data_IF_593451593324
#
_entry.id   IF_593451593324
#
_cell.length_a   1.000
_cell.length_b   1.000
_cell.length_c   1.000
_cell.angle_alpha   90.00
_cell.angle_beta   90.00
_cell.angle_gamma   90.00
#
_symmetry.space_group_name_H-M   'P 1'
#
loop_
_entity.id
_entity.type
_entity.pdbx_description
1 polymer ?
#
# COMPACT_ATOMS: atom_id res chain seq x y z
N UNK A 1 10.35 -3.09 -8.15
CA UNK A 1 10.53 -3.88 -6.91
C UNK A 1 11.11 -5.30 -7.11
N UNK A 2 11.98 -5.24 -8.45
CA UNK A 2 13.25 -6.29 -9.11
C UNK A 2 14.09 -6.50 -8.03
N UNK A 3 15.28 -5.25 -7.72
CA UNK A 3 15.69 -5.24 -6.82
C UNK A 3 15.84 -5.58 -5.21
N UNK A 4 14.55 -5.27 -4.57
CA UNK A 4 14.66 -5.91 -3.32
C UNK A 4 14.01 -7.32 -3.36
N UNK A 5 12.80 -7.88 -4.47
CA UNK A 5 12.89 -9.25 -4.77
C UNK A 5 13.93 -9.92 -4.61
N UNK A 6 15.09 -9.37 -5.70
CA UNK A 6 16.08 -10.24 -6.01
C UNK A 6 17.42 -10.64 -4.54
N UNK A 7 17.35 -9.34 -3.79
CA UNK A 7 17.73 -9.55 -2.54
C UNK A 7 17.83 -10.50 -1.73
N UNK A 8 15.89 -10.23 -1.23
CA UNK A 8 15.95 -11.30 -0.80
C UNK A 8 15.59 -13.15 -1.18
N UNK A 9 15.59 -13.15 -2.46
CA UNK A 9 15.61 -14.66 -3.16
C UNK A 9 17.19 -15.00 -2.82
N UNK A 10 18.40 -13.96 -3.12
CA UNK A 10 19.71 -14.63 -2.60
C UNK A 10 20.08 -14.81 -1.50
N UNK A 11 19.43 -13.93 -0.55
CA UNK A 11 20.13 -14.12 0.90
C UNK A 11 18.95 -15.11 1.51
N UNK A 12 17.71 -15.69 1.20
CA UNK A 12 16.74 -16.31 2.01
C UNK A 12 15.94 -17.24 1.35
N UNK A 13 15.35 -16.71 0.76
CA UNK A 13 14.31 -17.28 -0.13
C UNK A 13 14.64 -18.39 -1.16
N UNK A 14 15.47 -18.51 -1.92
CA UNK A 14 16.38 -19.59 -2.04
C UNK A 14 16.19 -20.55 -1.79
N UNK A 15 16.90 -20.26 -0.56
CA UNK A 15 16.77 -21.65 -0.11
C UNK A 15 15.86 -21.90 1.29
N UNK A 16 15.01 -21.11 1.26
CA UNK A 16 13.55 -21.35 1.79
C UNK A 16 12.80 -22.17 0.74
N UNK A 17 12.65 -21.57 -0.61
CA UNK A 17 11.90 -22.63 -1.69
C UNK A 17 12.54 -23.88 -2.02
N UNK A 18 13.72 -24.00 -1.99
CA UNK A 18 14.48 -25.64 -2.43
C UNK A 18 14.52 -25.98 -1.13
N UNK A 19 14.16 -25.84 -0.39
CA UNK A 19 14.02 -26.72 1.32
C UNK A 19 12.28 -27.19 0.99
N UNK A 20 11.52 -26.37 0.97
CA UNK A 20 9.64 -26.55 0.83
C UNK A 20 9.46 -27.00 -0.09
N UNK A 21 9.63 -26.90 -1.26
CA UNK A 21 9.58 -27.24 -2.60
C UNK A 21 10.96 -27.99 -3.56
N UNK A 22 11.16 -28.90 -3.16
CA UNK A 22 12.51 -29.16 -3.90
C UNK A 22 12.13 -29.94 -5.33
N UNK A 23 13.11 -30.12 -5.92
CA UNK A 23 12.90 -30.53 -7.14
C UNK A 23 12.75 -31.85 -7.40
N UNK A 24 13.70 -32.56 -6.07
CA UNK A 24 13.65 -33.97 -6.18
C UNK A 24 12.15 -34.56 -6.21
N UNK A 25 11.22 -33.79 -4.84
CA UNK A 25 10.20 -34.42 -4.73
C UNK A 25 9.24 -34.52 -5.44
N UNK A 26 9.33 -33.77 -6.68
CA UNK A 26 8.40 -33.72 -8.26
C UNK A 26 8.64 -34.94 -8.60
N UNK A 27 10.39 -34.91 -9.01
CA UNK A 27 10.74 -36.35 -9.78
C UNK A 27 10.36 -37.39 -9.15
N UNK A 28 10.87 -37.68 -8.11
CA UNK A 28 10.04 -38.98 -7.76
C UNK A 28 8.35 -39.51 -7.81
N UNK A 29 7.75 -38.03 -7.41
CA UNK A 29 6.59 -38.40 -7.24
C UNK A 29 5.92 -38.88 -8.98
N UNK A 30 6.23 -38.12 -9.73
CA UNK A 30 6.29 -38.54 -11.30
C UNK A 30 6.65 -39.60 -11.78
N UNK A 31 7.84 -40.41 -10.99
CA UNK A 31 8.32 -41.71 -11.24
C UNK A 31 7.19 -42.44 -10.34
N UNK A 32 6.97 -42.50 -9.53
CA UNK A 32 5.79 -43.45 -8.86
C UNK A 32 4.28 -43.33 -9.45
N UNK A 33 3.82 -41.84 -9.90
CA UNK A 33 2.94 -41.75 -10.70
C UNK A 33 2.88 -42.22 -12.31
N UNK A 34 3.69 -42.64 -12.25
CA UNK A 34 3.88 -43.11 -14.09
C UNK A 34 4.24 -44.99 -13.95
N UNK A 35 4.93 -45.22 -12.80
CA UNK A 35 5.20 -46.78 -12.60
C UNK A 35 3.68 -47.02 -11.57
N UNK A 36 2.76 -46.64 -11.48
CA UNK A 36 1.78 -46.83 -10.89
C UNK A 36 0.37 -47.08 -12.05
N UNK A 37 0.93 -45.85 -12.64
CA UNK A 37 -0.33 -45.35 -14.38
C UNK A 37 0.46 -46.99 -14.97
N UNK A 38 1.31 -47.35 -15.04
CA UNK A 38 1.54 -48.48 -16.02
C UNK A 38 1.34 -50.20 -15.60
N UNK A 39 0.88 -50.00 -14.56
CA UNK A 39 0.47 -51.18 -13.97
C UNK A 39 -1.04 -51.71 -13.22
N UNK A 40 -1.73 -50.85 -14.12
CA UNK A 40 -3.38 -51.24 -13.89
C UNK A 40 -4.13 -51.07 -15.33
N UNK A 41 -3.54 -52.90 -16.24
CA UNK A 41 -4.57 -52.52 -17.25
C UNK A 41 -5.91 -53.88 -16.83
N UNK A 42 -6.58 -53.31 -16.49
CA UNK A 42 -8.16 -53.88 -16.20
C UNK A 42 -9.36 -53.01 -16.41
N UNK A 43 -9.82 -53.04 -17.53
CA UNK A 43 -10.90 -53.11 -18.38
C UNK A 43 -12.35 -52.34 -16.84
N UNK A 44 -12.67 -51.37 -16.74
CA UNK A 44 -14.06 -51.48 -16.97
C UNK A 44 -14.34 -49.87 -16.99
N UNK A 45 -15.74 -49.81 -17.91
CA UNK A 45 -16.47 -48.37 -18.57
C UNK A 45 -17.13 -48.03 -16.99
N UNK A 46 -17.45 -46.45 -17.32
CA UNK A 46 -18.18 -45.78 -16.45
C UNK A 46 -18.47 -44.51 -16.96
N UNK A 47 -19.30 -44.46 -17.59
CA UNK A 47 -19.79 -43.36 -18.30
C UNK A 47 -20.13 -42.19 -16.87
N UNK A 48 -19.75 -41.25 -17.22
CA UNK A 48 -20.68 -40.46 -16.32
C UNK A 48 -20.09 -38.95 -15.70
N UNK A 49 -18.59 -38.74 -15.56
CA UNK A 49 -17.81 -38.47 -14.51
C UNK A 49 -16.70 -37.91 -15.15
N UNK A 50 -16.76 -37.77 -16.95
CA UNK A 50 -15.42 -37.41 -17.65
C UNK A 50 -15.56 -35.94 -17.93
N UNK A 51 -16.52 -34.84 -18.06
CA UNK A 51 -16.59 -33.78 -18.10
C UNK A 51 -15.97 -32.61 -17.03
N UNK A 52 -16.13 -33.03 -15.64
CA UNK A 52 -15.29 -32.23 -14.80
C UNK A 52 -13.80 -32.68 -14.33
N UNK A 53 -13.70 -33.75 -14.41
CA UNK A 53 -12.03 -34.39 -14.51
C UNK A 53 -11.17 -33.84 -15.99
N UNK A 54 -12.05 -33.19 -16.96
CA UNK A 54 -11.83 -32.95 -18.42
C UNK A 54 -10.92 -31.55 -18.08
N UNK A 55 -11.97 -30.59 -17.41
CA UNK A 55 -11.84 -28.97 -16.97
C UNK A 55 -10.92 -29.01 -16.03
N UNK A 56 -10.84 -29.86 -15.12
CA UNK A 56 -9.80 -29.92 -13.83
C UNK A 56 -8.17 -30.14 -14.38
N UNK A 57 -8.21 -30.84 -15.47
CA UNK A 57 -6.66 -31.54 -16.28
C UNK A 57 -6.58 -31.11 -16.96
N UNK A 58 -7.36 -29.98 -17.75
CA UNK A 58 -6.85 -28.66 -18.70
C UNK A 58 -6.54 -27.59 -18.00
N UNK A 59 -7.00 -27.48 -16.82
CA UNK A 59 -6.86 -26.10 -15.70
C UNK A 59 -5.26 -25.91 -15.78
N UNK A 60 -4.30 -26.77 -15.60
CA UNK A 60 -2.96 -26.35 -15.45
C UNK A 60 -2.18 -25.50 -17.06
N UNK A 61 -3.14 -26.58 -18.11
CA UNK A 61 -2.44 -26.19 -19.17
C UNK A 61 -3.17 -24.86 -20.00
N UNK A 62 -4.33 -24.51 -19.27
CA UNK A 62 -4.90 -23.15 -19.85
C UNK A 62 -3.95 -21.73 -19.43
N UNK A 63 -3.71 -22.35 -17.62
CA UNK A 63 -2.77 -21.64 -16.69
C UNK A 63 -1.40 -21.36 -17.69
N UNK A 64 -0.90 -22.49 -18.11
CA UNK A 64 0.70 -22.29 -18.59
C UNK A 64 0.09 -21.84 -19.98
N UNK A 65 -0.58 -21.73 -20.94
CA UNK A 65 -0.93 -21.33 -22.07
C UNK A 65 -0.91 -20.03 -21.76
N UNK A 66 -1.88 -19.33 -20.74
CA UNK A 66 -1.77 -18.05 -20.75
C UNK A 66 -0.62 -17.45 -20.27
N UNK A 67 0.30 -18.14 -18.96
CA UNK A 67 1.87 -17.59 -18.62
C UNK A 67 2.50 -17.53 -19.72
N UNK A 68 2.76 -18.34 -20.96
CA UNK A 68 3.45 -18.35 -21.50
C UNK A 68 3.02 -17.10 -22.40
N UNK A 69 1.94 -17.16 -22.98
CA UNK A 69 1.16 -15.52 -23.35
C UNK A 69 1.79 -14.58 -22.92
N UNK A 70 1.75 -14.40 -21.68
CA UNK A 70 1.86 -13.19 -20.75
C UNK A 70 3.80 -12.90 -21.16
N UNK A 71 4.47 -14.38 -20.91
CA UNK A 71 5.93 -13.97 -21.32
C UNK A 71 6.22 -13.97 -22.63
N UNK A 72 5.81 -14.26 -24.08
CA UNK A 72 6.12 -14.24 -25.21
C UNK A 72 5.76 -12.94 -25.64
N UNK A 73 5.13 -11.77 -24.64
CA UNK A 73 5.00 -10.58 -25.01
C UNK A 73 6.19 -9.84 -24.64
N UNK A 74 6.88 -10.32 -23.88
CA UNK A 74 8.20 -9.89 -23.02
C UNK A 74 9.40 -9.64 -24.49
N UNK A 75 9.23 -10.12 -25.04
CA UNK A 75 10.40 -10.24 -25.85
C UNK A 75 10.66 -8.66 -26.82
N UNK A 76 10.14 -7.82 -26.59
CA UNK A 76 10.43 -6.25 -26.97
C UNK A 76 12.10 -6.14 -26.60
N UNK A 77 12.74 -5.81 -27.10
CA UNK A 77 14.04 -4.78 -26.63
C UNK A 77 13.37 -3.29 -26.41
N UNK A 78 13.11 -2.75 -25.38
CA UNK A 78 12.59 -1.50 -24.56
C UNK A 78 13.80 -1.04 -23.74
N UNK A 79 13.95 0.12 -23.66
CA UNK A 79 14.82 1.22 -23.16
C UNK A 79 14.28 0.72 -21.58
N UNK A 80 12.93 0.44 -21.16
CA UNK A 80 12.84 -0.10 -20.12
C UNK A 80 12.78 -1.81 -19.31
N UNK A 81 13.70 -2.26 -20.09
CA UNK A 81 13.93 -3.69 -20.18
C UNK A 81 14.24 -4.25 -19.08
N UNK A 82 13.75 -5.51 -18.26
CA UNK A 82 14.11 -5.90 -17.38
C UNK A 82 16.09 -6.28 -17.77
N UNK A 83 16.32 -5.55 -16.52
CA UNK A 83 17.89 -5.62 -16.28
C UNK A 83 18.15 -7.48 -16.10
N UNK A 84 19.65 -7.88 -16.31
CA UNK A 84 20.21 -8.54 -15.90
C UNK A 84 20.42 -8.74 -14.63
N UNK A 85 20.20 -8.89 -13.84
CA UNK A 85 20.55 -9.04 -12.17
C UNK A 85 21.03 -8.79 -11.77
N UNK A 86 20.85 -8.01 -10.75
CA UNK A 86 22.14 -7.22 -9.54
C UNK A 86 23.06 -8.04 -8.82
N UNK A 87 22.75 -9.43 -8.36
CA UNK A 87 23.61 -10.27 -7.61
C UNK A 87 23.98 -11.49 -8.47
N UNK A 88 25.00 -12.15 -8.43
CA UNK A 88 25.59 -13.60 -8.76
C UNK A 88 24.01 -14.77 -8.49
N UNK A 89 24.07 -14.96 -9.26
CA UNK A 89 23.13 -16.75 -9.25
C UNK A 89 23.30 -17.45 -8.32
N UNK A 90 22.61 -17.58 -7.95
CA UNK A 90 22.56 -18.65 -6.11
C UNK A 90 22.43 -20.00 -6.83
N UNK A 91 23.26 -20.59 -6.30
CA UNK A 91 22.90 -22.22 -6.86
C UNK A 91 22.00 -23.18 -6.50
N UNK A 92 20.83 -22.62 -5.31
CA UNK A 92 20.02 -22.93 -4.89
C UNK A 92 18.18 -22.43 -5.42
N UNK A 93 18.77 -21.25 -6.32
CA UNK A 93 17.59 -20.96 -7.34
C UNK A 93 16.74 -21.61 -8.43
N UNK A 94 17.46 -22.31 -8.46
CA UNK A 94 16.83 -23.69 -9.59
C UNK A 94 16.95 -24.53 -8.59
N UNK A 95 17.08 -24.82 -7.55
CA UNK A 95 16.54 -26.16 -6.91
C UNK A 95 14.98 -26.44 -6.27
N UNK A 96 14.29 -25.49 -6.77
CA UNK A 96 12.67 -25.15 -6.37
C UNK A 96 12.38 -25.98 -7.87
N UNK A 97 11.10 -26.74 -7.58
CA UNK A 97 9.99 -26.80 -8.56
C UNK A 97 9.73 -25.24 -8.85
N UNK A 98 9.81 -24.08 -8.09
CA UNK A 98 9.28 -23.23 -8.56
C UNK A 98 10.19 -22.08 -8.79
N UNK A 99 10.72 -21.58 -9.77
CA UNK A 99 11.61 -21.05 -10.34
C UNK A 99 11.26 -19.54 -9.87
N UNK A 100 12.96 -18.89 -9.97
CA UNK A 100 12.35 -17.19 -9.59
C UNK A 100 11.55 -16.53 -11.03
N UNK A 101 11.52 -16.99 -11.52
CA UNK A 101 10.73 -16.12 -12.89
C UNK A 101 8.96 -16.71 -12.74
N UNK A 102 8.63 -17.88 -11.92
CA UNK A 102 7.37 -18.43 -11.98
C UNK A 102 6.69 -17.02 -11.13
N UNK A 103 5.48 -16.91 -11.62
CA UNK A 103 4.52 -15.68 -11.15
C UNK A 103 4.09 -15.92 -10.26
N UNK A 104 3.89 -17.47 -9.46
CA UNK A 104 3.33 -17.54 -8.26
C UNK A 104 4.23 -17.52 -7.17
N UNK A 105 5.91 -17.83 -7.73
CA UNK A 105 6.64 -17.00 -6.61
C UNK A 105 7.23 -16.15 -6.40
N UNK A 106 7.17 -15.62 -7.49
CA UNK A 106 6.99 -13.92 -7.34
C UNK A 106 5.59 -13.19 -6.75
N UNK A 107 4.49 -13.63 -6.86
CA UNK A 107 3.49 -13.69 -5.88
C UNK A 107 3.51 -13.39 -4.17
N UNK A 108 3.85 -14.66 -4.05
CA UNK A 108 3.94 -14.68 -2.72
C UNK A 108 5.38 -14.41 -1.95
N UNK A 109 6.35 -14.34 -2.49
CA UNK A 109 7.74 -13.46 -2.38
C UNK A 109 7.37 -12.25 -2.14
N UNK A 110 6.71 -11.43 -3.19
CA UNK A 110 6.63 -10.03 -2.67
C UNK A 110 5.32 -9.88 -2.08
N UNK A 111 4.31 -10.61 -1.78
CA UNK A 111 3.73 -10.40 -0.57
C UNK A 111 4.22 -10.28 0.36
N UNK A 112 4.84 -11.39 1.09
CA UNK A 112 5.33 -11.71 2.36
C UNK A 112 6.38 -10.47 2.25
N UNK A 113 7.48 -10.50 1.64
CA UNK A 113 8.62 -8.99 2.00
C UNK A 113 7.84 -7.94 1.92
N UNK A 114 6.77 -7.43 1.17
CA UNK A 114 5.79 -6.29 1.24
C UNK A 114 5.29 -6.04 2.44
N UNK A 115 4.43 -7.13 3.15
CA UNK A 115 3.85 -7.27 4.57
C UNK A 115 4.72 -6.59 5.51
N UNK A 116 6.54 -7.60 5.70
CA UNK A 116 7.16 -7.27 6.34
C UNK A 116 7.76 -6.03 5.99
N UNK A 117 8.27 -5.61 6.01
CA UNK A 117 8.69 -3.87 5.16
C UNK A 117 7.12 -3.16 5.40
N UNK A 118 6.32 -3.44 5.24
CA UNK A 118 5.08 -2.69 5.32
C UNK A 118 4.69 -2.32 7.16
N UNK A 119 4.77 -3.47 7.69
CA UNK A 119 5.17 -3.56 9.37
C UNK A 119 6.26 -2.40 9.99
N UNK A 120 7.52 -2.85 9.31
CA UNK A 120 8.84 -2.47 9.55
C UNK A 120 8.52 -0.63 9.42
N UNK A 121 7.88 -0.28 8.78
CA UNK A 121 7.95 0.65 8.61
C UNK A 121 7.28 2.02 8.84
N UNK A 122 5.68 1.26 8.76
CA UNK A 122 5.10 1.55 10.22
C UNK A 122 5.14 1.57 11.57
N UNK A 123 5.35 0.46 12.25
CA UNK A 123 5.73 0.93 13.02
C UNK A 123 7.18 1.42 13.84
N UNK A 124 8.22 1.43 12.72
CA UNK A 124 9.38 2.48 13.02
C UNK A 124 8.64 3.71 13.19
N UNK A 125 8.68 4.28 11.67
CA UNK A 125 8.08 5.39 12.12
C UNK A 125 7.28 5.93 12.60
N UNK A 126 5.98 5.28 12.80
CA UNK A 126 5.09 6.29 14.07
C UNK A 126 5.28 5.81 15.19
N UNK A 127 6.11 4.40 15.52
CA UNK A 127 6.86 4.60 17.27
C UNK A 127 7.90 6.09 17.11
N UNK A 128 8.77 6.18 16.61
CA UNK A 128 9.81 7.14 16.49
C UNK A 128 8.95 8.39 16.57
N UNK A 129 7.81 8.87 15.64
CA UNK A 129 7.12 10.18 16.14
C UNK A 129 6.09 9.87 17.34
N UNK A 130 5.93 8.97 17.54
CA UNK A 130 5.18 8.92 18.59
C UNK A 130 6.05 8.98 20.13
N UNK A 131 7.13 8.38 19.96
CA UNK A 131 8.20 8.85 20.67
C UNK A 131 8.82 10.10 20.85
N UNK A 132 9.16 11.03 20.05
CA UNK A 132 9.77 11.89 19.81
C UNK A 132 9.18 13.52 20.00
N UNK A 133 7.81 13.27 18.98
CA UNK A 133 6.97 14.43 18.69
C UNK A 133 5.78 14.52 18.69
N UNK A 134 5.21 13.94 19.36
CA UNK A 134 3.74 13.84 19.36
C UNK A 134 3.13 14.34 20.28
N UNK A 135 2.23 15.15 20.23
CA UNK A 135 1.57 16.24 21.50
C UNK A 135 0.80 14.83 22.58
N UNK A 136 1.05 14.31 23.54
CA UNK A 136 0.56 13.50 24.75
C UNK A 136 -0.60 14.22 25.21
N UNK A 137 -1.27 15.46 24.90
CA UNK A 137 -2.16 16.40 25.60
C UNK A 137 -3.34 15.88 24.57
N UNK A 138 -3.55 15.32 23.59
CA UNK A 138 -4.23 14.30 22.76
C UNK A 138 -4.55 13.57 23.10
N UNK A 139 -4.57 12.65 24.40
CA UNK A 139 -5.20 12.21 25.08
C UNK A 139 -6.09 12.85 26.01
N UNK A 140 -6.08 13.77 26.21
CA UNK A 140 -7.05 14.28 27.17
C UNK A 140 -8.59 15.39 26.67
N UNK A 141 -8.13 15.47 24.86
CA UNK A 141 -9.44 15.70 23.94
C UNK A 141 -10.60 14.92 24.17
N UNK A 142 -11.72 15.49 24.61
CA UNK A 142 -12.87 14.63 24.75
C UNK A 142 -13.62 13.95 23.19
N UNK A 143 -13.07 13.31 22.34
CA UNK A 143 -13.30 12.53 21.47
C UNK A 143 -12.22 12.45 20.82
N UNK A 144 -11.05 11.67 22.43
CA UNK A 144 -10.29 10.63 22.06
C UNK A 144 -11.14 9.22 22.50
N UNK A 145 -11.22 7.95 21.88
CA UNK A 145 -11.47 6.65 22.30
C UNK A 145 -10.57 6.26 23.20
N UNK A 146 -11.82 5.19 23.74
CA UNK A 146 -11.02 4.08 24.83
C UNK A 146 -10.55 3.18 24.11
N UNK A 147 -9.21 3.20 24.59
CA UNK A 147 -8.03 2.31 23.64
C UNK A 147 -7.96 2.29 22.72
N UNK A 148 -7.89 3.64 22.02
CA UNK A 148 -7.74 4.60 20.61
C UNK A 148 -6.84 3.62 20.40
N UNK A 149 -5.29 3.90 20.47
CA UNK A 149 -4.46 3.24 20.59
C UNK A 149 -4.02 2.31 19.89
N UNK A 150 -4.46 1.37 20.63
CA UNK A 150 -4.43 -0.62 20.63
C UNK A 150 -5.46 -0.50 19.39
N UNK A 151 -6.99 -0.32 19.70
CA UNK A 151 -7.53 -0.16 18.21
C UNK A 151 -6.60 -0.11 16.67
N UNK A 152 -6.30 1.49 16.79
CA UNK A 152 -5.57 2.21 15.75
C UNK A 152 -4.70 1.07 15.13
N UNK A 153 -3.84 0.59 16.12
CA UNK A 153 -2.48 -0.70 15.62
C UNK A 153 -3.57 -1.59 15.13
N UNK A 154 -4.47 -2.48 16.12
CA UNK A 154 -5.00 -3.48 15.39
C UNK A 154 -5.04 -3.47 14.07
N UNK A 155 -6.03 -2.25 14.15
CA UNK A 155 -6.80 -1.98 12.92
C UNK A 155 -5.80 -1.85 11.56
N UNK A 156 -4.47 -1.49 11.62
CA UNK A 156 -3.67 -1.08 10.75
C UNK A 156 -2.66 -2.26 10.47
N UNK A 157 -2.82 -3.55 11.19
CA UNK A 157 -1.63 -4.70 11.56
C UNK A 157 -2.90 -5.89 10.78
N UNK A 158 -4.57 -5.78 10.41
CA UNK A 158 -5.15 -6.63 9.60
C UNK A 158 -5.28 -5.58 8.40
N UNK A 159 -4.77 -4.12 7.89
CA UNK A 159 -5.46 -3.85 7.10
C UNK A 159 -4.28 -3.83 5.98
N UNK A 160 -3.21 -3.65 6.65
CA UNK A 160 -1.83 -3.74 5.83
C UNK A 160 -1.90 -5.32 4.97
N UNK A 161 -1.98 -6.33 5.42
CA UNK A 161 -1.86 -7.32 4.69
C UNK A 161 -3.01 -7.50 3.70
N UNK A 162 -3.86 -7.13 3.64
CA UNK A 162 -5.24 -6.91 2.89
C UNK A 162 -4.43 -6.50 1.57
N UNK A 163 -4.53 -4.74 1.57
CA UNK A 163 -3.67 -4.09 1.03
C UNK A 163 -2.58 -4.50 0.39
N UNK A 164 -1.78 -5.04 1.22
CA UNK A 164 -0.51 -5.67 -0.03
C UNK A 164 -0.89 -6.91 -0.76
N UNK A 165 -2.18 -7.67 -0.49
CA UNK A 165 -2.78 -8.36 -1.45
C UNK A 165 -2.90 -8.24 -2.87
N UNK A 166 -3.89 -6.97 -2.45
CA UNK A 166 -4.34 -6.21 -3.62
C UNK A 166 -3.50 -5.18 -4.86
N UNK A 167 -1.78 -5.41 -4.17
CA UNK A 167 -0.92 -4.34 -4.54
C UNK A 167 -0.04 -5.11 -5.23
N UNK A 168 0.44 -6.41 -4.61
CA UNK A 168 0.98 -7.29 -5.44
C UNK A 168 0.82 -7.43 -6.92
N UNK A 169 -0.39 -7.69 -7.56
CA UNK A 169 -0.72 -7.83 -8.89
C UNK A 169 0.18 -6.82 -9.68
N UNK A 170 0.54 -4.89 -9.06
CA UNK A 170 1.45 -4.18 -9.83
C UNK A 170 2.68 -4.74 -9.72
N UNK A 171 3.39 -5.11 -8.35
CA UNK A 171 4.49 -5.22 -9.06
C UNK A 171 4.84 -6.71 -9.64
N UNK A 172 4.11 -7.70 -9.84
CA UNK A 172 4.33 -8.70 -10.64
C UNK A 172 3.97 -8.15 -11.84
N UNK A 173 3.06 -6.89 -12.31
CA UNK A 173 3.39 -6.52 -13.75
C UNK A 173 4.61 -5.72 -14.05
N UNK A 174 5.44 -5.20 -12.90
CA UNK A 174 6.16 -4.70 -12.74
C UNK A 174 7.72 -5.26 -13.04
N UNK A 175 7.82 -6.39 -12.63
CA UNK A 175 8.74 -7.42 -12.49
C UNK A 175 8.57 -8.37 -13.98
N UNK A 176 7.50 -8.34 -14.68
CA UNK A 176 6.80 -8.90 -15.71
C UNK A 176 7.25 -7.50 -17.12
N UNK A 177 7.80 -6.36 -16.66
CA UNK A 177 8.41 -5.35 -17.87
C UNK A 177 7.05 -4.47 -18.62
N UNK A 178 5.99 -4.78 -17.37
CA UNK A 178 4.56 -3.96 -18.05
C UNK A 178 5.20 -2.55 -17.29
N UNK A 179 6.09 -2.14 -17.04
CA UNK A 179 6.09 -0.69 -16.46
C UNK A 179 7.15 0.17 -17.47
N UNK A 180 7.12 1.32 -17.16
CA UNK A 180 8.63 2.25 -17.17
C UNK A 180 9.32 2.32 -16.43
N UNK A 181 9.56 1.69 -15.39
CA UNK A 181 11.11 1.57 -14.98
C UNK A 181 12.48 1.36 -15.43
N UNK A 182 13.05 1.97 -15.28
CA UNK A 182 14.67 1.85 -16.07
C UNK A 182 15.79 1.71 -14.80
N UNK A 183 16.94 1.61 -14.56
CA UNK A 183 17.88 1.61 -13.64
C UNK A 183 19.29 2.14 -14.81
N UNK A 184 19.29 2.40 -15.66
CA UNK A 184 20.71 3.05 -16.08
C UNK A 184 19.87 4.67 -16.69
N UNK A 185 20.94 5.61 -16.15
CA UNK A 185 21.09 7.06 -16.41
C UNK A 185 21.72 7.29 -17.63
N UNK A 186 20.99 7.43 -18.62
CA UNK A 186 22.08 7.86 -20.07
C UNK A 186 21.18 8.73 -20.59
N UNK A 187 21.28 9.17 -21.98
CA UNK A 187 20.90 10.28 -22.95
C UNK A 187 19.55 9.69 -23.42
N UNK A 188 19.38 8.36 -23.72
CA UNK A 188 17.95 8.11 -24.26
C UNK A 188 16.98 7.68 -22.53
N UNK A 189 17.58 8.23 -22.01
CA UNK A 189 16.26 7.47 -20.42
C UNK A 189 16.19 9.51 -20.18
N UNK A 190 17.13 10.80 -20.39
CA UNK A 190 16.83 11.57 -20.26
C UNK A 190 18.03 12.45 -19.09
N UNK A 191 18.56 11.52 -19.08
CA UNK A 191 19.79 11.99 -17.87
C UNK A 191 19.56 12.19 -16.42
N UNK A 192 20.14 12.73 -15.90
CA UNK A 192 19.59 13.44 -14.52
C UNK A 192 19.24 14.70 -14.36
N UNK A 193 19.19 15.20 -15.18
CA UNK A 193 17.87 15.81 -15.33
C UNK A 193 16.35 15.43 -15.50
N UNK A 194 16.47 14.03 -16.14
CA UNK A 194 14.81 13.42 -15.56
C UNK A 194 14.73 13.05 -14.21
N UNK A 195 15.72 12.35 -13.97
CA UNK A 195 15.66 11.80 -12.75
C UNK A 195 15.44 13.14 -11.78
N UNK A 196 15.70 14.30 -11.66
CA UNK A 196 15.32 15.60 -11.25
C UNK A 196 13.87 15.55 -11.05
N UNK A 197 13.51 15.83 -12.40
CA UNK A 197 11.69 16.09 -12.65
C UNK A 197 10.86 15.23 -12.52
N UNK A 198 11.39 13.92 -12.16
CA UNK A 198 10.19 13.10 -12.02
C UNK A 198 9.43 12.93 -10.48
N UNK A 199 10.88 13.54 -9.50
CA UNK A 199 9.96 13.89 -8.42
C UNK A 199 8.66 15.24 -7.95
N UNK A 200 9.00 16.48 -8.69
CA UNK A 200 7.88 16.91 -8.78
C UNK A 200 7.16 16.30 -9.54
N UNK A 201 7.00 15.44 -10.44
CA UNK A 201 6.00 14.73 -11.60
C UNK A 201 4.99 13.95 -10.55
N UNK A 202 5.78 13.14 -10.01
CA UNK A 202 5.63 12.05 -9.12
C UNK A 202 4.27 12.52 -8.08
N UNK A 203 4.86 13.53 -7.77
CA UNK A 203 4.17 14.00 -6.15
C UNK A 203 3.10 15.19 -6.96
N UNK A 204 3.20 15.85 -7.85
CA UNK A 204 2.13 16.44 -8.40
C UNK A 204 0.99 15.35 -9.03
N UNK A 205 1.44 14.07 -9.54
CA UNK A 205 -0.03 13.18 -10.45
C UNK A 205 -0.52 12.27 -9.20
N UNK A 206 0.61 12.00 -8.58
CA UNK A 206 -0.22 11.05 -7.07
C UNK A 206 -0.78 12.22 -6.55
N UNK A 207 -0.32 13.36 -5.98
CA UNK A 207 -1.36 14.45 -4.88
C UNK A 207 -2.86 14.66 -5.59
N UNK A 208 -2.83 14.63 -6.96
CA UNK A 208 -3.92 14.81 -7.74
C UNK A 208 -4.95 13.53 -7.85
N UNK A 209 -4.49 12.47 -8.11
CA UNK A 209 -5.01 11.17 -7.95
C UNK A 209 -5.33 11.27 -6.40
N UNK A 210 -4.48 10.48 -5.39
CA UNK A 210 -5.20 11.25 -3.83
C UNK A 210 -6.06 11.88 -3.81
N UNK A 211 -6.22 13.19 -4.16
CA UNK A 211 -7.42 13.96 -3.85
C UNK A 211 -8.51 13.63 -4.27
N UNK A 212 -8.75 12.82 -5.40
CA UNK A 212 -9.54 12.81 -6.16
C UNK A 212 -10.13 11.39 -5.55
N UNK A 213 -9.61 10.49 -5.35
CA UNK A 213 -10.18 8.97 -4.65
C UNK A 213 -10.27 9.48 -3.55
N UNK A 214 -9.80 9.95 -2.42
CA UNK A 214 -10.19 10.49 -1.05
C UNK A 214 -11.34 11.47 -1.46
N UNK A 215 -11.64 11.96 -2.10
CA UNK A 215 -13.18 13.39 -2.01
C UNK A 215 -14.19 12.12 -2.63
N UNK A 216 -13.48 10.77 -3.62
CA UNK A 216 -14.59 10.34 -3.77
C UNK A 216 -15.15 9.46 -2.54
N UNK A 217 -14.33 9.05 -1.68
CA UNK A 217 -14.59 8.08 -0.40
C UNK A 217 -15.23 8.76 0.21
N UNK A 218 -15.33 9.72 0.38
CA UNK A 218 -16.49 11.21 1.00
C UNK A 218 -17.98 10.92 0.23
N UNK A 219 -17.95 10.37 -0.68
CA UNK A 219 -19.29 10.27 -1.18
C UNK A 219 -20.71 9.74 -0.40
N UNK A 220 -21.11 10.00 -0.17
CA UNK A 220 -22.21 9.20 1.14
C UNK A 220 -22.59 7.87 1.34
N UNK A 221 -22.86 7.33 0.13
CA UNK A 221 -22.70 5.85 -0.59
C UNK A 221 -21.22 5.24 -0.13
N UNK A 222 -20.34 5.98 -0.60
CA UNK A 222 -18.88 5.21 -0.20
C UNK A 222 -18.61 4.88 0.97
N UNK A 223 -18.11 6.62 1.77
CA UNK A 223 -18.09 6.94 2.83
C UNK A 223 -17.98 6.03 4.06
N UNK A 224 -19.36 5.58 4.02
CA UNK A 224 -20.08 4.86 5.05
C UNK A 224 -19.45 3.41 5.46
N UNK A 225 -19.18 2.82 3.96
CA UNK A 225 -18.47 1.34 4.23
C UNK A 225 -16.59 1.54 3.91
N UNK A 226 -16.05 2.77 3.06
CA UNK A 226 -14.70 2.12 3.18
C UNK A 226 -14.51 3.36 4.29
N UNK A 227 -14.46 4.71 4.13
CA UNK A 227 -13.71 5.58 4.88
C UNK A 227 -14.20 5.99 6.26
N UNK A 228 -15.53 5.55 6.13
CA UNK A 228 -15.94 5.94 7.63
C UNK A 228 -15.28 5.08 9.23
N UNK A 229 -14.32 3.51 8.65
CA UNK A 229 -13.59 2.92 9.75
C UNK A 229 -12.23 3.89 9.95
N UNK A 230 -11.96 5.07 9.18
CA UNK A 230 -10.74 5.82 9.56
C UNK A 230 -11.06 7.05 9.77
N UNK A 231 -11.95 7.52 9.71
CA UNK A 231 -12.69 8.19 10.62
C UNK A 231 -13.70 8.28 11.87
N UNK A 232 -13.16 7.29 11.79
CA UNK A 232 -13.53 6.48 13.63
C UNK A 232 -12.43 7.56 14.46
N UNK A 233 -10.99 7.89 13.84
CA UNK A 233 -10.20 8.70 14.60
C UNK A 233 -10.52 9.87 14.60
N UNK A 234 -11.08 10.13 15.44
CA UNK A 234 -11.61 11.62 15.14
C UNK A 234 -10.14 13.19 15.45
N UNK A 235 -9.05 12.49 16.48
CA UNK A 235 -7.79 12.90 16.89
C UNK A 235 -7.26 11.93 16.72
N UNK A 236 -6.63 12.22 15.70
CA UNK A 236 -5.36 10.87 15.79
C UNK A 236 -4.21 10.51 16.50
N UNK A 237 -3.69 9.63 16.75
CA UNK A 237 -2.20 8.94 16.89
C UNK A 237 -1.65 8.72 15.52
N UNK A 238 0.28 8.95 15.61
CA UNK A 238 0.56 8.52 14.95
C UNK A 238 0.53 7.25 14.09
N UNK A 239 -0.08 6.20 15.22
CA UNK A 239 -0.79 4.84 14.43
C UNK A 239 -2.11 4.92 13.85
N UNK A 240 -2.75 5.95 13.89
CA UNK A 240 -4.48 6.40 13.13
C UNK A 240 -3.63 6.32 11.10
N UNK A 241 -2.23 6.28 11.12
CA UNK A 241 -1.78 6.27 9.85
C UNK A 241 -2.46 5.37 8.78
N UNK A 242 -2.45 4.71 8.99
CA UNK A 242 -2.35 3.05 8.61
C UNK A 242 -3.99 2.58 9.10
N UNK A 243 -4.42 2.97 9.92
CA UNK A 243 -5.25 2.47 10.37
C UNK A 243 -7.14 2.63 9.74
N UNK A 244 -7.33 2.11 8.43
CA UNK A 244 -8.51 2.23 7.31
C UNK A 244 -9.36 0.97 7.23
N UNK A 245 -10.23 1.07 6.13
CA UNK A 245 -10.13 -0.06 5.40
C UNK A 245 -9.34 -0.73 4.59
N UNK A 246 -9.23 -1.90 4.27
CA UNK A 246 -8.19 -2.55 3.26
C UNK A 246 -8.14 -1.70 2.00
N UNK A 247 -9.35 -1.90 1.21
CA UNK A 247 -9.65 -1.16 -0.23
C UNK A 247 -9.67 0.42 -0.14
N UNK A 248 -9.85 1.23 0.66
CA UNK A 248 -9.39 2.02 1.32
C UNK A 248 -8.04 3.04 0.68
N UNK A 249 -6.76 2.36 1.76
CA UNK A 249 -5.93 2.39 1.58
C UNK A 249 -5.17 1.97 0.41
N UNK A 250 -5.73 0.95 -0.35
CA UNK A 250 -5.47 0.22 -1.36
C UNK A 250 -6.00 1.35 -2.62
N UNK A 251 -6.82 1.54 -2.72
CA UNK A 251 -7.41 2.18 -3.71
C UNK A 251 -6.73 4.09 -3.57
N UNK A 252 -6.78 4.48 -2.07
CA UNK A 252 -5.18 5.92 -2.31
C UNK A 252 -3.97 5.57 -2.82
N UNK A 253 -3.41 4.26 -2.71
CA UNK A 253 -2.09 3.81 -2.98
C UNK A 253 -1.95 3.91 -5.02
N UNK A 254 -3.45 3.36 -5.43
CA UNK A 254 -3.00 3.19 -6.60
C UNK A 254 -2.45 4.44 -7.46
N UNK A 255 -2.54 5.66 -7.45
CA UNK A 255 -1.76 6.81 -8.25
C UNK A 255 -0.34 6.50 -8.12
N UNK A 256 0.49 6.03 -7.08
CA UNK A 256 1.55 5.82 -7.21
C UNK A 256 2.26 4.65 -7.77
N UNK A 257 1.26 3.74 -7.68
CA UNK A 257 1.32 2.17 -8.51
C UNK A 257 1.00 2.79 -9.77
N UNK A 258 0.34 3.47 -10.38
CA UNK A 258 -0.23 3.73 -11.87
C UNK A 258 0.82 4.09 -12.53
N UNK A 259 1.85 5.37 -11.62
CA UNK A 259 2.95 6.27 -12.31
C UNK A 259 3.60 5.69 -13.31
N UNK A 260 4.43 4.50 -12.95
CA UNK A 260 5.36 4.12 -13.09
C UNK A 260 5.26 2.75 -14.55
N UNK A 261 3.73 2.75 -14.22
CA UNK A 261 2.61 2.56 -15.47
C UNK A 261 3.06 3.32 -16.82
N UNK A 262 2.71 4.32 -16.13
CA UNK A 262 2.45 5.46 -17.47
C UNK A 262 3.40 5.85 -17.90
N UNK A 263 4.60 6.47 -16.89
CA UNK A 263 5.75 7.69 -17.03
C UNK A 263 6.84 6.68 -16.74
N UNK A 264 7.87 7.18 -16.94
CA UNK A 264 9.41 7.16 -17.20
C UNK A 264 9.88 7.01 -15.74
N UNK A 265 10.23 6.08 -14.90
CA UNK A 265 10.20 6.35 -13.83
C UNK A 265 11.85 5.62 -13.28
N UNK A 266 12.93 6.59 -12.25
CA UNK A 266 13.86 5.64 -12.08
C UNK A 266 14.06 4.02 -10.75
N UNK A 267 14.38 3.16 -10.98
CA UNK A 267 13.78 2.75 -10.29
C UNK A 267 14.20 2.46 -7.98
N UNK A 268 15.47 3.17 -8.63
CA UNK A 268 15.40 3.49 -6.91
C UNK A 268 15.02 4.79 -6.57
N UNK A 269 14.40 5.62 -7.91
CA UNK A 269 13.93 7.18 -7.25
C UNK A 269 12.14 6.71 -7.33
N UNK A 270 11.50 5.35 -7.58
CA UNK A 270 10.61 4.58 -7.21
C UNK A 270 10.62 4.22 -5.70
N UNK A 271 11.39 3.56 -5.57
CA UNK A 271 11.81 3.03 -3.94
C UNK A 271 11.93 4.33 -3.29
N UNK A 272 12.53 5.35 -3.16
CA UNK A 272 11.83 6.35 -2.22
C UNK A 272 11.28 7.12 -2.16
N UNK A 273 10.54 7.18 -3.16
CA UNK A 273 9.00 7.74 -3.54
C UNK A 273 7.88 7.19 -2.72
N UNK A 274 7.98 5.82 -2.91
CA UNK A 274 7.39 4.92 -2.51
C UNK A 274 7.41 4.92 -1.05
N UNK A 275 8.42 4.61 -0.52
CA UNK A 275 8.88 4.91 0.93
C UNK A 275 8.57 6.60 1.49
N UNK A 276 8.61 7.25 0.74
CA UNK A 276 8.65 8.70 1.78
C UNK A 276 7.15 9.11 1.60
N UNK A 277 6.34 8.46 0.75
CA UNK A 277 4.69 8.53 0.62
C UNK A 277 3.72 7.84 1.94
N UNK A 278 4.58 6.69 2.27
CA UNK A 278 4.14 5.96 3.65
C UNK A 278 4.83 6.77 4.53
N UNK A 279 5.93 7.49 4.49
CA UNK A 279 6.62 8.36 5.92
C UNK A 279 5.77 9.17 6.05
N UNK A 280 5.48 9.81 5.12
CA UNK A 280 4.21 11.39 4.50
C UNK A 280 3.00 10.91 5.60
N UNK A 281 2.54 9.79 4.85
CA UNK A 281 0.96 9.45 5.59
C UNK A 281 1.05 9.72 6.87
N UNK A 282 2.38 8.58 8.13
CA UNK A 282 2.09 8.98 9.45
C UNK A 282 2.36 10.05 9.76
N UNK A 283 3.76 11.09 9.26
CA UNK A 283 3.45 12.67 9.58
C UNK A 283 2.69 13.51 9.50
N UNK A 284 1.36 13.30 8.77
CA UNK A 284 0.15 14.08 8.78
C UNK A 284 -0.69 13.85 9.68
N UNK A 285 -0.46 12.35 10.75
CA UNK A 285 -1.07 12.04 11.20
C UNK A 285 -0.30 12.24 12.88
N UNK A 286 0.62 12.50 13.17
CA UNK A 286 1.12 12.94 14.13
C UNK A 286 1.05 13.53 14.93
N UNK A 287 0.16 14.70 15.33
CA UNK A 287 -0.47 15.73 15.83
C UNK A 287 0.49 16.97 15.81
N UNK A 288 1.82 17.16 14.99
CA UNK A 288 2.56 18.20 15.27
C UNK A 288 2.62 19.12 14.41
N UNK A 289 1.71 20.51 14.75
CA UNK A 289 1.47 21.37 14.19
C UNK A 289 2.93 22.35 13.83
N UNK A 290 4.05 21.87 13.17
CA UNK A 290 5.16 22.59 12.45
C UNK A 290 4.79 23.38 12.00
N UNK A 291 4.29 23.57 10.77
CA UNK A 291 3.74 24.60 9.63
C UNK A 291 2.51 24.96 9.39
N UNK A 292 2.22 26.67 9.40
CA UNK A 292 0.88 26.95 9.19
C UNK A 292 1.49 27.45 7.28
N UNK A 293 2.16 26.43 7.07
CA UNK A 293 2.61 26.99 5.27
C UNK A 293 1.36 26.53 4.26
N UNK A 294 0.84 27.61 3.64
CA UNK A 294 -0.27 28.11 2.88
C UNK A 294 -0.31 26.55 1.66
N UNK A 295 0.93 26.27 1.08
CA UNK A 295 1.10 25.53 0.20
C UNK A 295 0.86 23.86 0.86
N UNK A 296 1.31 23.42 1.63
CA UNK A 296 2.02 22.03 2.17
C UNK A 296 0.47 21.93 3.12
N UNK A 297 0.04 20.35 2.60
CA UNK A 297 -0.84 19.59 3.21
C UNK A 297 -0.18 18.90 4.31
N UNK A 298 0.26 19.64 5.43
CA UNK A 298 0.53 19.36 6.65
C UNK A 298 -0.02 18.42 7.67
N UNK A 299 0.16 18.25 8.70
CA UNK A 299 -0.73 17.50 9.89
C UNK A 299 -1.71 18.31 10.42
N UNK A 300 -1.88 20.08 10.05
CA UNK A 300 -3.01 21.09 10.92
C UNK A 300 -4.18 20.54 9.82
N UNK A 301 -3.51 20.79 8.17
CA UNK A 301 -4.61 20.26 7.56
C UNK A 301 -5.42 19.33 7.62
N UNK A 302 -4.57 18.02 7.74
CA UNK A 302 -5.16 16.56 8.11
C UNK A 302 -6.05 16.85 9.32
N UNK A 303 -5.67 17.27 10.05
CA UNK A 303 -6.74 17.32 11.63
C UNK A 303 -7.71 17.93 11.26
N UNK A 304 -7.98 19.62 10.39
CA UNK A 304 -8.71 19.94 9.78
C UNK A 304 -9.82 18.88 9.12
N UNK A 305 -9.35 18.17 8.25
CA UNK A 305 -9.65 16.90 7.47
C UNK A 305 -10.43 16.09 8.59
N UNK A 306 -10.46 15.74 9.35
CA UNK A 306 -10.77 14.68 10.28
C UNK A 306 -12.29 14.79 11.46
N UNK A 307 -11.54 16.53 11.92
CA UNK A 307 -12.57 17.22 12.45
C UNK A 307 -13.67 17.20 11.87
N UNK A 308 -13.47 18.18 10.62
CA UNK A 308 -14.48 18.42 9.95
C UNK A 308 -15.10 18.23 8.80
N UNK A 309 -14.44 16.34 8.15
CA UNK A 309 -14.77 15.95 7.39
C UNK A 309 -15.04 16.22 5.79
N UNK A 310 -15.36 17.85 5.45
CA UNK A 310 -15.65 17.88 4.10
C UNK A 310 -14.24 18.96 3.58
N UNK A 311 -13.57 18.52 3.92
CA UNK A 311 -11.95 19.88 3.33
C UNK A 311 -11.15 18.71 3.68
N UNK A 312 -10.14 19.67 2.93
CA UNK A 312 -8.57 19.17 2.72
C UNK A 312 -8.06 17.53 2.52
N UNK A 313 -8.50 17.26 1.21
CA UNK A 313 -8.45 15.86 0.98
C UNK A 313 -6.92 15.70 0.19
N UNK A 314 -6.62 16.71 -0.30
CA UNK A 314 -5.40 16.65 -0.56
C UNK A 314 -4.16 15.74 0.40
N UNK A 315 -3.10 15.48 -0.53
CA UNK A 315 -1.79 14.15 0.40
C UNK A 315 -0.17 15.44 0.86
N UNK A 316 -0.44 15.76 -0.37
CA UNK A 316 1.12 16.59 -0.34
C UNK A 316 0.94 18.02 -0.13
N UNK A 317 0.29 18.73 -0.94
CA UNK A 317 -0.32 20.28 -1.36
C UNK A 317 -1.79 20.37 -1.18
N UNK A 318 -2.15 21.38 -0.91
CA UNK A 318 -3.43 22.36 -1.02
C UNK A 318 -3.55 22.74 -2.12
N UNK A 319 -2.80 22.12 -3.08
CA UNK A 319 -3.56 23.16 -4.54
C UNK A 319 -5.18 22.39 -4.93
N UNK A 320 -4.70 21.16 -4.74
CA UNK A 320 -6.06 20.49 -5.12
C UNK A 320 -7.29 20.78 -5.04
N UNK A 321 -7.34 21.13 -3.39
CA UNK A 321 -8.33 21.14 -2.48
C UNK A 321 -8.42 22.58 -2.66
N UNK A 322 -7.58 23.65 -3.21
CA UNK A 322 -8.20 25.16 -3.71
C UNK A 322 -9.12 25.05 -4.91
N UNK A 323 -8.32 23.85 -6.07
CA UNK A 323 -8.85 24.09 -7.03
C UNK A 323 -10.15 23.73 -6.97
N UNK A 324 -10.58 21.86 -6.44
CA UNK A 324 -11.63 21.58 -6.06
C UNK A 324 -12.48 22.92 -5.22
N UNK A 325 -12.07 23.96 -4.87
CA UNK A 325 -12.91 24.07 -3.28
C UNK A 325 -13.12 23.96 -2.45
N UNK A 326 -12.57 22.84 -1.34
CA UNK A 326 -12.38 22.10 -0.22
C UNK A 326 -11.58 21.70 0.86
N UNK A 327 -10.53 23.55 0.43
CA UNK A 327 -9.51 24.17 1.20
C UNK A 327 -10.36 24.90 2.39
N UNK A 328 -9.77 24.22 3.35
CA UNK A 328 -10.30 25.06 4.97
C UNK A 328 -8.96 25.15 5.64
N UNK A 329 -8.91 26.91 5.66
CA UNK A 329 -7.45 27.00 6.62
C UNK A 329 -7.45 26.39 7.71
N UNK A 330 -6.46 25.37 8.33
CA UNK A 330 -6.34 25.59 9.77
C UNK A 330 -6.45 26.79 10.87
N UNK A 331 -6.77 26.31 12.12
CA UNK A 331 -7.38 27.55 13.27
C UNK A 331 -5.82 27.78 13.62
N UNK A 332 -5.40 28.80 14.06
CA UNK A 332 -4.16 29.64 14.36
C UNK A 332 -3.99 28.93 15.81
N UNK A 333 -5.07 28.74 16.37
CA UNK A 333 -4.94 27.64 17.94
C UNK A 333 -4.31 26.62 17.72
N UNK A 334 -4.72 26.08 16.54
CA UNK A 334 -3.50 24.66 16.27
C UNK A 334 -2.35 24.59 16.24
N UNK A 335 -1.76 25.71 16.67
CA UNK A 335 -0.31 26.36 16.36
C UNK A 335 0.10 26.77 17.52
N UNK A 336 -0.75 27.05 19.00
CA UNK A 336 -0.38 27.44 19.93
C UNK A 336 0.07 26.67 20.91
N UNK A 337 1.66 26.21 21.08
CA UNK A 337 2.42 24.96 21.88
C UNK A 337 2.10 25.31 23.73
N UNK A 338 1.65 26.63 23.88
CA UNK A 338 2.07 27.01 24.82
C UNK A 338 0.70 27.41 25.69
N UNK A 339 -0.64 27.00 25.38
CA UNK A 339 -1.82 27.28 26.21
C UNK A 339 -2.56 26.98 26.96
N UNK A 340 -2.72 27.88 28.02
CA UNK A 340 -3.11 27.33 29.39
C UNK A 340 -4.38 26.25 29.20
N UNK A 341 -4.20 24.75 30.18
CA UNK A 341 -5.00 24.06 30.03
C UNK A 341 -6.57 24.19 30.13
N UNK A 342 -6.68 25.46 30.28
CA UNK A 342 -8.46 26.23 30.77
C UNK A 342 -8.93 26.51 29.77
N UNK A 343 -8.09 27.23 28.85
CA UNK A 343 -8.04 27.65 27.34
C UNK A 343 -7.93 26.61 26.15
N UNK A 344 -7.14 25.77 26.08
CA UNK A 344 -6.84 24.40 25.51
C UNK A 344 -8.42 23.62 25.76
N UNK A 345 -9.09 23.60 27.14
CA UNK A 345 -10.61 22.76 27.48
C UNK A 345 -11.50 23.82 26.42
N UNK A 346 -11.77 25.06 26.64
CA UNK A 346 -12.64 25.74 25.57
C UNK A 346 -12.28 25.83 23.53
N UNK A 347 -11.36 25.74 23.31
CA UNK A 347 -10.85 25.41 21.68
C UNK A 347 -11.29 24.00 21.66
N UNK A 348 -11.25 22.81 22.44
CA UNK A 348 -11.91 21.91 22.03
C UNK A 348 -13.29 21.63 22.14
N UNK A 349 -14.25 22.12 23.32
CA UNK A 349 -15.19 22.45 23.34
C UNK A 349 -15.77 23.03 22.53
N UNK A 350 -14.93 24.16 21.23
CA UNK A 350 -15.73 24.68 20.07
C UNK A 350 -15.29 24.00 19.23
N UNK A 351 -14.30 23.14 18.91
CA UNK A 351 -14.09 22.55 18.01
C UNK A 351 -15.33 21.23 17.97
N UNK A 352 -15.22 20.44 19.13
CA UNK A 352 -16.32 19.65 18.67
C UNK A 352 -18.01 20.20 18.88
N UNK A 353 -18.54 20.99 19.28
CA UNK A 353 -19.52 21.68 18.80
C UNK A 353 -19.63 22.13 17.24
N UNK A 354 -18.83 22.60 16.68
CA UNK A 354 -18.59 22.72 15.31
C UNK A 354 -18.80 21.61 14.32
N UNK A 355 -17.91 20.71 14.78
CA UNK A 355 -16.96 19.29 13.82
C UNK A 355 -18.83 18.48 14.13
N UNK A 356 -19.53 18.62 15.22
CA UNK A 356 -20.99 17.80 15.56
C UNK A 356 -21.83 18.43 14.56
N UNK A 357 -22.09 19.56 14.58
CA UNK A 357 -22.85 20.16 13.38
C UNK A 357 -22.86 19.97 11.99
N UNK A 358 -21.25 19.18 11.29
CA UNK A 358 -21.00 19.21 10.33
C UNK A 358 -21.32 17.66 10.50
N UNK A 359 -20.84 16.72 11.26
CA UNK A 359 -20.71 15.33 11.29
C UNK A 359 -22.22 15.02 11.45
N UNK A 360 -23.03 15.33 12.16
CA UNK A 360 -24.14 14.27 12.71
C UNK A 360 -25.39 14.30 11.37
N UNK A 361 -25.34 15.40 10.58
CA UNK A 361 -26.31 15.35 9.26
C UNK A 361 -25.79 14.19 8.63
N UNK A 362 -24.87 13.74 8.92
CA UNK A 362 -23.50 12.66 7.66
C UNK A 362 -23.24 11.47 8.29
N UNK A 363 -22.71 11.49 9.36
CA UNK A 363 -22.76 9.81 10.06
C UNK A 363 -24.36 9.51 10.78
N UNK A 364 -25.27 10.36 11.11
CA UNK A 364 -26.33 9.68 12.03
C UNK A 364 -25.74 9.67 13.53
N UNK A 365 -26.21 9.08 14.47
CA UNK A 365 -25.75 8.64 16.13
C UNK A 365 -24.56 8.37 16.16
N UNK A 366 -24.04 9.00 17.06
CA UNK A 366 -22.23 8.83 17.12
C UNK A 366 -22.77 7.67 18.44
N UNK A 367 -21.94 6.36 17.91
CA UNK A 367 -21.89 4.57 18.73
C UNK A 367 -20.36 4.79 19.19
N UNK A 368 -19.24 5.78 19.22
CA UNK A 368 -18.27 5.69 19.86
C UNK A 368 -18.35 5.84 21.31
N UNK A 369 -17.07 4.59 21.74
CA UNK A 369 -17.24 4.91 22.84
C UNK A 369 -15.89 5.97 23.26
N UNK A 370 -16.18 7.41 24.30
CA UNK A 370 -14.59 8.33 24.04
C UNK A 370 -14.51 7.48 25.68
N UNK A 371 -13.21 8.24 26.27
CA UNK A 371 -12.49 7.94 27.59
C UNK A 371 -12.90 8.83 28.08
N UNK A 372 -13.45 9.74 28.10
CA UNK A 372 -14.32 11.10 29.10
C UNK A 372 -15.34 11.14 28.64
#
# INVERSE_FOLDING_TARGET
MDIVLEICDYFLLDAVYAKLFPKKFAQDSVQEFGRSAFSTEGSRSLNGTLETKNALRNMPVLIAYILNKVQSIQNKEDIYGLEPRYLPYSSLADASIFPRSSILREFFSLFLVTVIFGWILYFSVAGISYCTVFDKKVFNHPRYLKNQMSLEIYRAMTAIPIMVFLTVPFFVLELNGFSKLYMNVDESTGGWKAILLQFPSFILFTDCGIYLIHRWLHWPSVYKYLHKPHHKWIVCTPFASHAFHPVDGWAQSLPYHIFPMLFPLHKVSYLMLFSFVNFWTVMIHDGQYLSNDPVVNGTACHTVHHLYFNYNYGQFTTMWDRIGRSYRRPDDSLFARNTEKEKEAEIWKEQVKQMEDIRAPLEGKDDREYLY
#
